data_IF_796653986437
#
_entry.id   IF_796653986437
#
_cell.length_a   1.000
_cell.length_b   1.000
_cell.length_c   1.000
_cell.angle_alpha   90.00
_cell.angle_beta   90.00
_cell.angle_gamma   90.00
#
_symmetry.space_group_name_H-M   'P 1'
#
loop_
_entity.id
_entity.type
_entity.pdbx_description
1 polymer ?
#
# COMPACT_ATOMS: atom_id res chain seq x y z
N UNK A 1 4.81 16.64 30.51
CA UNK A 1 4.18 15.52 30.76
C UNK A 1 3.43 15.29 30.37
N UNK A 2 3.89 13.83 29.27
CA UNK A 2 2.59 13.69 27.98
C UNK A 2 2.74 12.24 28.39
N UNK A 3 1.38 11.97 28.74
CA UNK A 3 0.00 10.59 29.01
C UNK A 3 -0.06 10.49 27.48
N UNK A 4 0.49 10.33 27.00
CA UNK A 4 0.56 9.31 25.50
C UNK A 4 -0.04 8.36 26.37
N UNK A 5 -1.79 7.71 26.25
CA UNK A 5 -2.04 7.02 26.08
C UNK A 5 -1.89 6.07 25.16
N UNK A 6 -0.81 5.38 25.05
CA UNK A 6 -0.38 4.54 24.53
C UNK A 6 -1.42 3.14 24.62
N UNK A 7 -2.41 3.17 23.78
CA UNK A 7 -3.43 1.96 23.99
C UNK A 7 -2.41 0.74 24.25
N UNK A 8 -2.44 -0.04 25.30
CA UNK A 8 -1.88 -1.37 24.99
C UNK A 8 -2.35 -2.37 23.40
N UNK A 9 -1.82 -2.27 22.23
CA UNK A 9 -2.00 -3.33 21.03
C UNK A 9 -2.74 -4.66 21.35
N UNK A 10 -2.32 -5.35 22.53
CA UNK A 10 -3.31 -6.35 23.01
C UNK A 10 -4.59 -6.12 23.38
N UNK A 11 -4.80 -4.82 24.46
CA UNK A 11 -5.97 -4.97 24.26
C UNK A 11 -7.16 -4.18 22.83
N UNK A 12 -6.65 -3.90 22.58
CA UNK A 12 -7.19 -2.94 20.67
C UNK A 12 -7.51 -4.90 20.17
N UNK A 13 -6.64 -5.66 20.32
CA UNK A 13 -6.66 -7.07 19.07
C UNK A 13 -7.55 -7.58 20.10
N UNK A 14 -7.46 -7.99 21.53
CA UNK A 14 -8.74 -8.58 22.06
C UNK A 14 -10.32 -7.65 21.84
N UNK A 15 -10.15 -6.52 22.04
CA UNK A 15 -11.57 -5.73 21.40
C UNK A 15 -12.38 -5.92 19.97
N UNK A 16 -11.35 -6.27 19.40
CA UNK A 16 -11.03 -6.64 18.28
C UNK A 16 -11.92 -8.14 18.16
N UNK A 17 -11.46 -8.85 18.50
CA UNK A 17 -11.82 -10.38 18.46
C UNK A 17 -12.97 -10.56 19.88
N UNK A 18 -13.22 -10.09 20.27
CA UNK A 18 -14.31 -9.68 21.55
C UNK A 18 -15.77 -9.57 21.02
N UNK A 19 -15.62 -8.18 19.61
CA UNK A 19 -16.94 -7.96 18.74
C UNK A 19 -16.69 -8.86 17.38
N UNK A 20 -15.88 -9.75 17.54
CA UNK A 20 -15.71 -10.46 16.02
C UNK A 20 -16.76 -12.06 16.60
N UNK A 21 -16.64 -12.65 17.72
CA UNK A 21 -16.72 -13.33 18.16
C UNK A 21 -18.04 -13.58 19.20
N UNK A 22 -18.70 -12.14 19.22
CA UNK A 22 -19.98 -12.02 19.89
C UNK A 22 -20.80 -12.66 18.89
N UNK A 23 -21.42 -13.60 19.76
CA UNK A 23 -23.01 -14.58 19.26
C UNK A 23 -22.64 -15.09 18.18
N UNK A 24 -21.22 -15.67 18.55
CA UNK A 24 -21.19 -16.97 17.59
C UNK A 24 -21.08 -18.17 18.68
N UNK A 25 -21.15 -19.27 18.06
CA UNK A 25 -21.42 -20.59 19.33
C UNK A 25 -19.91 -20.94 19.58
N UNK A 26 -19.56 -21.69 20.85
CA UNK A 26 -18.18 -22.18 20.93
C UNK A 26 -17.77 -22.48 20.66
N UNK A 27 -18.26 -23.68 19.03
CA UNK A 27 -17.77 -24.28 18.42
C UNK A 27 -16.78 -23.80 17.18
N UNK A 28 -15.32 -24.16 17.21
CA UNK A 28 -14.30 -23.84 16.26
C UNK A 28 -13.77 -22.63 16.64
N UNK A 29 -14.19 -21.67 18.05
CA UNK A 29 -13.55 -20.78 18.26
C UNK A 29 -11.82 -20.48 18.05
N UNK A 30 -11.33 -21.73 18.66
CA UNK A 30 -9.86 -21.49 18.75
C UNK A 30 -9.52 -21.44 17.02
N UNK A 31 -10.17 -21.59 16.12
CA UNK A 31 -9.52 -21.77 15.01
C UNK A 31 -10.45 -20.37 14.23
N UNK A 32 -11.02 -20.03 14.48
CA UNK A 32 -11.68 -18.62 14.03
C UNK A 32 -10.63 -17.51 14.83
N UNK A 33 -9.87 -17.67 15.90
CA UNK A 33 -9.19 -16.79 16.07
C UNK A 33 -8.02 -16.99 15.55
N UNK A 34 -7.49 -18.00 15.45
CA UNK A 34 -5.75 -18.18 14.66
C UNK A 34 -5.95 -17.56 13.19
N UNK A 35 -6.85 -18.39 12.42
CA UNK A 35 -7.22 -17.03 10.89
C UNK A 35 -7.90 -15.49 11.11
N UNK A 36 -8.04 -15.01 11.95
CA UNK A 36 -8.03 -13.72 12.54
C UNK A 36 -6.87 -13.36 12.56
N UNK A 37 -6.11 -13.64 13.87
CA UNK A 37 -4.71 -13.30 14.25
C UNK A 37 -4.07 -13.56 12.88
N UNK A 38 -3.77 -14.61 11.64
CA UNK A 38 -2.96 -14.54 11.05
C UNK A 38 -3.43 -12.95 9.72
N UNK A 39 -4.59 -12.80 9.96
CA UNK A 39 -5.47 -12.06 8.87
C UNK A 39 -4.39 -10.58 9.18
N UNK A 40 -4.45 -10.19 10.45
CA UNK A 40 -4.32 -9.19 10.83
C UNK A 40 -2.67 -8.72 11.01
N UNK A 41 -1.80 -9.85 11.43
CA UNK A 41 -0.26 -9.95 11.27
C UNK A 41 -0.24 -9.72 9.64
N UNK A 42 -0.89 -10.39 9.16
CA UNK A 42 -0.56 -9.96 7.44
C UNK A 42 -0.81 -8.43 6.95
N UNK A 43 -1.84 -7.91 7.89
CA UNK A 43 -2.00 -6.43 7.22
C UNK A 43 -1.02 -5.49 7.80
N UNK A 44 -0.59 -6.25 9.38
CA UNK A 44 0.27 -5.11 10.27
C UNK A 44 1.64 -5.58 9.27
N UNK A 45 1.80 -6.58 8.80
CA UNK A 45 3.08 -6.88 8.87
C UNK A 45 4.10 -5.46 8.08
N UNK A 46 5.78 -4.79 8.03
CA UNK A 46 6.41 -4.15 7.60
C UNK A 46 5.90 -3.56 6.20
N UNK A 47 6.08 -4.61 5.38
CA UNK A 47 5.56 -5.00 3.51
C UNK A 47 4.08 -5.31 3.54
N UNK A 48 3.23 -4.73 4.26
CA UNK A 48 1.61 -5.12 3.81
C UNK A 48 1.26 -3.44 3.31
N UNK A 49 0.59 -3.57 2.26
CA UNK A 49 0.13 -2.86 1.22
C UNK A 49 -0.01 -1.16 2.39
N UNK A 50 -1.01 -1.77 3.27
CA UNK A 50 -1.33 -0.75 4.76
C UNK A 50 0.20 -0.01 5.13
N UNK A 51 1.24 -0.81 5.44
CA UNK A 51 1.99 -0.28 5.86
C UNK A 51 3.12 0.25 4.87
N UNK A 52 2.86 0.14 3.98
CA UNK A 52 3.21 0.63 2.72
C UNK A 52 2.86 1.95 2.66
N UNK A 53 1.95 2.30 2.61
CA UNK A 53 0.93 3.47 2.10
C UNK A 53 1.18 4.32 3.29
N UNK A 54 1.27 3.75 4.63
CA UNK A 54 1.44 5.00 5.86
C UNK A 54 3.07 5.32 5.91
N UNK A 55 3.80 4.43 5.44
CA UNK A 55 5.31 5.16 5.40
C UNK A 55 5.91 5.81 4.36
N UNK A 56 4.86 6.23 3.44
CA UNK A 56 5.03 6.71 1.86
C UNK A 56 4.99 8.16 2.07
N UNK A 57 6.10 8.60 0.90
CA UNK A 57 5.69 10.19 1.04
C UNK A 57 4.31 10.55 -0.01
N UNK A 58 3.75 11.26 0.42
CA UNK A 58 2.36 11.94 -0.51
C UNK A 58 2.62 13.29 -1.34
N UNK A 59 2.68 12.28 -2.40
CA UNK A 59 2.84 13.36 -3.52
C UNK A 59 1.56 14.04 -4.43
N UNK A 60 1.23 15.26 -4.45
CA UNK A 60 -0.16 15.54 -5.71
C UNK A 60 0.32 15.66 -7.18
N UNK A 61 0.17 14.68 -7.96
CA UNK A 61 0.27 14.89 -9.28
C UNK A 61 -0.36 14.76 -10.37
N UNK A 62 -0.12 15.12 -11.80
CA UNK A 62 -0.60 15.03 -13.03
C UNK A 62 -0.30 13.28 -13.38
N UNK A 63 -0.98 12.79 -13.70
CA UNK A 63 -0.13 11.25 -14.41
C UNK A 63 -0.23 11.31 -15.67
N UNK A 64 1.30 11.21 -16.78
CA UNK A 64 1.19 11.64 -18.34
C UNK A 64 1.18 9.97 -18.84
N UNK A 65 1.52 9.38 -18.12
CA UNK A 65 1.82 7.74 -18.98
C UNK A 65 1.38 6.58 -18.10
N UNK A 66 0.99 5.28 -17.87
CA UNK A 66 1.24 4.64 -17.47
C UNK A 66 1.59 3.42 -18.14
N UNK A 67 2.71 2.23 -18.13
CA UNK A 67 3.19 1.68 -18.94
C UNK A 67 4.00 -0.04 -18.47
N UNK A 68 3.81 -0.83 -18.88
CA UNK A 68 3.78 -2.09 -18.41
C UNK A 68 5.32 -2.37 -18.88
N UNK A 69 6.25 -2.62 -18.22
CA UNK A 69 7.66 -2.98 -18.08
C UNK A 69 7.63 -4.18 -18.06
N UNK A 70 7.29 -5.64 -19.27
CA UNK A 70 7.39 -7.57 -18.70
C UNK A 70 8.24 -7.63 -18.37
N UNK A 71 9.79 -6.96 -18.69
CA UNK A 71 11.17 -7.57 -18.03
C UNK A 71 11.35 -7.56 -16.49
N UNK A 72 10.36 -5.96 -16.22
CA UNK A 72 10.40 -6.01 -14.46
C UNK A 72 9.16 -6.38 -14.16
N UNK A 73 8.29 -6.77 -15.27
CA UNK A 73 6.64 -6.76 -14.68
C UNK A 73 5.98 -6.20 -13.50
N UNK A 74 6.22 -4.41 -13.66
CA UNK A 74 5.79 -3.23 -12.88
C UNK A 74 5.55 -2.62 -14.30
N UNK A 75 4.12 -1.52 -13.38
CA UNK A 75 4.15 -0.07 -14.46
C UNK A 75 5.12 0.77 -14.11
N UNK A 76 5.72 1.27 -15.23
CA UNK A 76 6.36 2.41 -15.40
C UNK A 76 5.21 3.77 -15.05
N UNK A 77 5.44 4.21 -13.91
CA UNK A 77 4.18 5.28 -14.01
C UNK A 77 5.34 7.07 -14.72
N UNK A 78 4.76 7.62 -15.21
CA UNK A 78 5.56 9.04 -15.68
C UNK A 78 4.40 10.02 -15.28
N UNK A 79 4.57 10.88 -14.45
CA UNK A 79 4.03 11.97 -13.66
C UNK A 79 4.39 13.18 -13.65
N UNK A 80 3.63 14.45 -13.60
CA UNK A 80 4.55 15.42 -13.35
C UNK A 80 3.70 16.20 -11.81
N UNK A 81 5.15 16.21 -10.74
CA UNK A 81 3.91 16.81 -9.63
C UNK A 81 3.55 18.10 -9.34
N UNK A 82 3.29 18.52 -8.97
CA UNK A 82 1.46 19.85 -8.78
C UNK A 82 3.01 20.98 -8.59
N UNK A 83 3.83 20.79 -7.79
CA UNK A 83 5.24 21.80 -7.32
C UNK A 83 6.38 21.49 -7.97
N UNK A 84 6.21 20.64 -9.07
CA UNK A 84 7.46 20.09 -9.92
C UNK A 84 8.01 20.14 -11.11
N UNK A 85 8.97 21.06 -11.47
CA UNK A 85 9.35 21.78 -12.66
C UNK A 85 9.18 20.89 -14.13
N UNK A 86 9.44 19.24 -13.35
CA UNK A 86 10.38 18.20 -14.23
C UNK A 86 9.12 17.36 -14.00
N UNK A 87 9.15 16.28 -15.32
CA UNK A 87 8.59 14.87 -15.18
C UNK A 87 9.53 13.77 -14.70
N UNK A 88 8.65 13.40 -13.49
CA UNK A 88 9.39 12.26 -12.56
C UNK A 88 8.62 10.91 -12.97
N UNK A 89 9.23 9.93 -12.56
CA UNK A 89 8.54 8.11 -13.52
C UNK A 89 9.49 7.55 -11.74
N UNK A 90 8.28 7.12 -11.88
CA UNK A 90 8.33 6.17 -10.37
C UNK A 90 7.16 4.10 -10.71
N UNK A 91 8.21 3.27 -10.41
CA UNK A 91 7.67 1.91 -10.91
C UNK A 91 6.53 1.22 -9.79
N UNK A 92 5.61 0.47 -10.02
CA UNK A 92 5.00 0.45 -9.38
C UNK A 92 5.46 -1.00 -8.43
N UNK A 93 4.95 -1.86 -7.55
CA UNK A 93 4.75 -3.03 -7.36
C UNK A 93 4.68 -3.99 -8.64
N UNK A 94 5.52 -5.09 -8.02
CA UNK A 94 5.86 -5.92 -9.52
C UNK A 94 4.36 -6.68 -9.32
N UNK A 95 3.91 -7.46 -10.48
CA UNK A 95 2.57 -7.63 -10.06
C UNK A 95 2.26 -9.10 -10.59
N UNK A 96 3.35 -10.07 -9.87
CA UNK A 96 3.44 -11.09 -9.44
C UNK A 96 4.08 -11.01 -7.90
N UNK A 97 3.55 -9.78 -7.29
CA UNK A 97 4.00 -9.94 -5.34
C UNK A 97 2.59 -10.60 -5.17
N UNK A 98 3.13 -10.40 -4.01
CA UNK A 98 1.57 -10.64 -2.71
C UNK A 98 0.83 -9.89 -2.95
N UNK A 99 1.13 -8.70 -3.60
CA UNK A 99 -0.22 -7.62 -3.74
C UNK A 99 -1.07 -7.65 -4.95
N UNK A 100 -0.68 -8.46 -5.86
CA UNK A 100 -0.89 -8.59 -7.59
C UNK A 100 -2.41 -8.03 -7.96
N UNK A 101 -3.22 -8.63 -7.15
CA UNK A 101 -4.39 -8.09 -6.80
C UNK A 101 -4.70 -6.50 -6.75
N UNK A 102 -4.23 -5.98 -6.06
CA UNK A 102 -4.32 -4.75 -5.38
C UNK A 102 -3.27 -3.68 -6.04
N UNK A 103 -2.32 -4.27 -7.19
CA UNK A 103 -1.49 -3.87 -8.01
C UNK A 103 -2.25 -3.42 -9.37
N UNK A 104 -2.96 -4.55 -9.97
CA UNK A 104 -3.63 -4.40 -10.85
C UNK A 104 -4.94 -3.53 -10.96
N UNK A 105 -5.56 -3.66 -9.96
CA UNK A 105 -6.74 -3.06 -9.56
C UNK A 105 -6.63 -1.77 -9.51
N UNK A 106 -5.32 -1.22 -9.33
CA UNK A 106 -4.56 0.61 -9.13
C UNK A 106 -4.62 1.15 -10.28
N UNK A 107 -3.03 -0.06 -10.82
CA UNK A 107 -2.45 0.62 -12.01
C UNK A 107 -3.18 0.24 -13.59
N UNK A 108 -3.97 -0.51 -13.42
CA UNK A 108 -4.65 -1.13 -14.76
C UNK A 108 -6.24 -0.27 -14.66
N UNK A 109 -6.34 1.12 -14.01
CA UNK A 109 -7.12 2.17 -14.18
C UNK A 109 -6.92 3.47 -15.47
N UNK A 110 -7.86 3.60 -16.15
CA UNK A 110 -7.38 5.03 -16.65
C UNK A 110 -7.50 5.62 -15.97
N UNK A 111 -5.93 6.36 -15.35
CA UNK A 111 -5.88 7.45 -15.07
C UNK A 111 -5.05 8.20 -15.31
N UNK A 112 -4.69 8.71 -16.96
CA UNK A 112 -3.66 9.31 -17.75
C UNK A 112 -4.70 10.74 -18.08
N UNK A 113 -3.81 11.78 -17.46
CA UNK A 113 -4.33 12.92 -17.31
C UNK A 113 -5.18 13.04 -15.99
N UNK A 114 -5.16 11.85 -15.15
CA UNK A 114 -5.68 12.39 -14.20
C UNK A 114 -4.98 13.04 -13.00
N UNK A 115 -5.22 13.83 -12.40
CA UNK A 115 -4.65 14.72 -10.74
C UNK A 115 -4.68 13.52 -10.18
N UNK A 116 -3.67 12.84 -9.17
CA UNK A 116 -3.73 12.11 -8.39
C UNK A 116 -3.02 12.11 -6.89
N UNK A 117 -3.01 11.64 -5.94
CA UNK A 117 -2.14 11.68 -4.74
C UNK A 117 -1.18 10.14 -4.40
N UNK A 118 -0.03 10.52 -5.50
CA UNK A 118 0.81 9.33 -5.56
C UNK A 118 1.40 8.73 -4.07
N UNK A 119 1.69 7.64 -3.58
CA UNK A 119 2.17 7.38 -2.56
C UNK A 119 3.55 6.80 -2.41
N UNK A 120 4.68 7.77 -2.42
CA UNK A 120 5.93 6.80 -3.00
C UNK A 120 6.27 6.29 -1.91
N UNK A 121 6.82 5.30 -2.04
CA UNK A 121 6.98 4.67 -1.08
C UNK A 121 8.95 3.81 -0.90
N UNK A 122 9.55 4.14 -0.68
CA UNK A 122 11.27 3.57 -0.24
C UNK A 122 11.12 2.18 0.45
N UNK A 123 11.23 1.36 -0.61
CA UNK A 123 11.66 0.04 -0.61
C UNK A 123 12.55 -0.27 0.03
N UNK A 124 12.71 -0.87 1.21
CA UNK A 124 14.18 -1.16 2.05
C UNK A 124 14.64 -2.19 1.20
N UNK A 125 14.22 -3.73 0.72
CA UNK A 125 14.61 -4.18 0.16
C UNK A 125 15.67 -4.57 -0.62
N UNK A 126 17.52 -4.06 -0.58
CA UNK A 126 17.95 -3.80 -1.76
C UNK A 126 18.58 -5.00 -2.02
N UNK A 127 17.91 -5.24 -3.68
CA UNK A 127 18.69 -6.46 -4.29
C UNK A 127 19.97 -6.33 -4.57
N UNK A 128 20.94 -7.15 -5.13
CA UNK A 128 21.79 -6.59 -5.42
C UNK A 128 22.38 -5.86 -6.40
N UNK A 129 20.87 -5.57 -7.64
CA UNK A 129 20.98 -4.72 -8.19
C UNK A 129 20.60 -3.09 -8.18
N UNK A 130 20.10 -3.37 -6.93
CA UNK A 130 19.61 -1.82 -6.33
C UNK A 130 19.83 -2.16 -4.67
N UNK A 131 21.33 -1.63 -4.54
CA UNK A 131 21.79 -2.06 -2.79
C UNK A 131 20.87 -0.94 -1.75
N UNK A 132 20.73 0.35 -2.50
CA UNK A 132 19.70 1.25 -1.82
C UNK A 132 18.62 1.30 -2.08
N UNK A 133 17.59 0.00 -2.27
CA UNK A 133 16.47 0.16 -2.69
C UNK A 133 15.75 0.84 -3.46
N UNK A 134 14.73 0.02 -3.73
CA UNK A 134 13.20 0.66 -4.75
C UNK A 134 12.84 1.52 -4.17
N UNK A 135 12.23 2.79 -5.11
CA UNK A 135 11.63 3.82 -4.52
C UNK A 135 10.51 3.19 -5.87
N UNK A 136 9.05 2.56 -5.18
CA UNK A 136 7.60 2.40 -5.95
C UNK A 136 6.31 3.07 -5.55
N UNK A 137 5.64 3.17 -6.15
CA UNK A 137 4.44 3.46 -5.94
C UNK A 137 3.73 2.57 -5.34
N UNK A 138 3.46 1.95 -4.15
CA UNK A 138 2.42 0.80 -4.23
C UNK A 138 0.87 1.44 -4.02
N UNK A 139 0.71 2.74 -3.74
CA UNK A 139 -1.09 2.96 -4.30
C UNK A 139 -0.78 4.71 -4.76
N UNK A 140 -2.36 4.90 -5.34
CA UNK A 140 -2.40 6.09 -5.79
C UNK A 140 -4.29 6.36 -5.53
N UNK A 141 -4.69 7.68 -5.08
CA UNK A 141 -5.85 8.16 -4.97
C UNK A 141 -6.04 9.00 -6.28
N UNK A 142 -7.05 8.50 -6.72
CA UNK A 142 -7.28 9.87 -8.11
C UNK A 142 -8.53 10.55 -7.45
N UNK A 143 -8.01 11.49 -8.01
CA UNK A 143 -8.57 12.95 -7.47
C UNK A 143 -10.00 13.51 -8.45
N UNK A 144 -9.18 13.62 -9.41
CA UNK A 144 -10.32 14.50 -11.11
C UNK A 144 -9.59 14.11 -12.18
N UNK A 145 -9.82 14.18 -13.42
CA UNK A 145 -9.23 14.66 -14.30
C UNK A 145 -9.11 15.60 -14.59
N UNK A 146 -7.64 16.03 -14.67
CA UNK A 146 -7.82 17.49 -15.40
C UNK A 146 -7.91 17.85 -16.41
N UNK A 147 -8.93 19.69 -16.53
CA UNK A 147 -10.09 19.40 -17.80
C UNK A 147 -8.82 20.50 -18.51
#
# INVERSE_FOLDING_TARGET
>A
MDNDTQFDPSAIRMAYFALLLSGRKYDDLELAVAQELLKMDRLTAERSLPSMVAHSVRIAATINSIEFEESSKRYLIKFQADNGEKEERIRSERVDSNHKSAVKKIWERDLVGHRVLLFKYKDRVGTKEAPNGYRIAPYCIDLSKVE
#
